data_IF_216001757468
#
_entry.id   IF_216001757468
#
_cell.length_a   1.000
_cell.length_b   1.000
_cell.length_c   1.000
_cell.angle_alpha   90.00
_cell.angle_beta   90.00
_cell.angle_gamma   90.00
#
_symmetry.space_group_name_H-M   'P 1'
#
loop_
_entity.id
_entity.type
_entity.pdbx_description
1 polymer ?
#
# COMPACT_ATOMS: atom_id res chain seq x y z
N UNK A 1 39.96 34.46 8.28
CA UNK A 1 39.78 33.87 7.49
C UNK A 1 38.72 32.50 7.03
N UNK A 2 37.42 33.54 6.67
CA UNK A 2 36.59 32.90 6.63
C UNK A 2 35.96 32.23 5.36
N UNK A 3 35.93 30.71 5.31
CA UNK A 3 35.89 29.91 4.33
C UNK A 3 34.24 29.09 4.34
N UNK A 4 33.80 30.35 3.31
CA UNK A 4 32.55 30.27 2.65
C UNK A 4 32.50 28.86 1.67
N UNK A 5 31.74 28.05 2.38
CA UNK A 5 31.06 26.34 1.67
C UNK A 5 30.76 27.11 0.11
N UNK A 6 31.17 26.81 -0.94
CA UNK A 6 30.41 26.58 -2.23
C UNK A 6 29.14 25.69 -2.33
N UNK A 7 28.29 26.58 -2.36
CA UNK A 7 26.65 26.08 -2.76
C UNK A 7 26.77 25.89 -3.51
N UNK A 8 27.05 24.54 -4.28
CA UNK A 8 27.20 24.35 -5.79
C UNK A 8 26.15 23.62 -7.04
N UNK A 9 25.19 23.91 -7.76
CA UNK A 9 24.41 23.16 -8.36
C UNK A 9 24.80 22.21 -8.98
N UNK A 10 25.82 21.40 -8.76
CA UNK A 10 26.18 19.96 -9.00
C UNK A 10 25.78 19.05 -8.46
N UNK A 11 26.01 19.19 -6.73
CA UNK A 11 25.18 17.87 -6.41
C UNK A 11 23.54 17.44 -6.58
N UNK A 12 22.42 19.03 -6.76
CA UNK A 12 21.07 18.36 -7.50
C UNK A 12 21.15 17.94 -8.85
N UNK A 13 22.05 18.10 -9.72
CA UNK A 13 22.47 17.42 -11.44
C UNK A 13 23.16 15.63 -10.84
N UNK A 14 23.55 15.70 -10.22
CA UNK A 14 24.22 14.19 -10.03
C UNK A 14 23.08 13.44 -8.96
N UNK A 15 22.21 14.30 -8.10
CA UNK A 15 21.27 13.56 -7.88
C UNK A 15 20.26 13.56 -8.70
N UNK A 16 19.43 14.03 -9.48
CA UNK A 16 18.63 14.18 -11.15
C UNK A 16 19.40 12.48 -11.84
N UNK A 17 20.36 13.11 -12.31
CA UNK A 17 21.11 12.08 -12.90
C UNK A 17 21.26 10.20 -12.59
N UNK A 18 21.03 10.17 -10.81
CA UNK A 18 20.98 9.03 -10.33
C UNK A 18 19.34 8.83 -10.38
N UNK A 19 18.47 9.55 -10.03
CA UNK A 19 16.91 9.48 -9.86
C UNK A 19 16.82 8.91 -11.22
N UNK A 20 16.73 9.65 -12.73
CA UNK A 20 16.61 9.11 -13.92
C UNK A 20 17.00 7.67 -14.28
N UNK A 21 18.28 7.14 -13.64
CA UNK A 21 18.94 6.07 -14.12
C UNK A 21 18.48 4.92 -12.78
N UNK A 22 17.85 5.38 -12.05
CA UNK A 22 17.32 4.17 -11.17
C UNK A 22 15.51 3.89 -11.69
N UNK A 23 15.47 4.92 -12.25
CA UNK A 23 13.90 5.17 -12.58
C UNK A 23 14.21 4.09 -13.88
N UNK A 24 14.89 4.40 -14.66
CA UNK A 24 15.08 3.60 -16.12
C UNK A 24 15.81 1.97 -15.79
N UNK A 25 16.12 1.79 -14.50
CA UNK A 25 16.40 0.53 -13.75
C UNK A 25 15.37 -0.22 -13.34
N UNK A 26 14.26 0.56 -12.92
CA UNK A 26 12.40 0.01 -12.51
C UNK A 26 12.80 -1.34 -12.74
N UNK A 27 11.89 -1.93 -12.79
CA UNK A 27 11.03 -3.26 -13.54
C UNK A 27 10.23 -3.24 -13.77
N UNK A 28 9.67 -3.78 -14.85
CA UNK A 28 8.56 -3.18 -15.76
C UNK A 28 7.13 -4.63 -15.37
N UNK A 29 5.89 -3.71 -15.15
CA UNK A 29 4.92 -4.38 -14.74
C UNK A 29 4.24 -4.44 -15.34
N UNK A 30 2.82 -5.37 -15.90
CA UNK A 30 1.53 -5.09 -16.78
C UNK A 30 0.65 -5.80 -15.53
N UNK A 31 -0.35 -4.47 -15.52
CA UNK A 31 -1.64 -4.67 -14.85
C UNK A 31 -2.45 -4.50 -15.89
N UNK A 32 -3.20 -5.32 -15.57
CA UNK A 32 -4.73 -5.22 -16.25
C UNK A 32 -5.79 -5.35 -15.46
N UNK A 33 -6.37 -4.33 -15.65
CA UNK A 33 -7.79 -3.91 -14.97
C UNK A 33 -9.29 -4.81 -15.84
N UNK A 34 -10.03 -5.23 -15.65
CA UNK A 34 -11.53 -6.22 -15.67
C UNK A 34 -12.23 -5.74 -15.50
N UNK A 35 -13.09 -5.00 -16.52
CA UNK A 35 -14.25 -4.57 -16.31
C UNK A 35 -15.87 -4.81 -16.07
N UNK A 36 -15.52 -5.91 -16.11
CA UNK A 36 -16.93 -7.58 -15.69
C UNK A 36 -16.82 -7.24 -14.09
N UNK A 37 -15.87 -7.23 -13.47
CA UNK A 37 -16.26 -6.71 -12.12
C UNK A 37 -16.85 -5.79 -11.53
N UNK A 38 -16.61 -4.44 -12.18
CA UNK A 38 -17.34 -3.54 -11.47
C UNK A 38 -17.35 -2.46 -12.41
N UNK A 39 -17.96 -2.52 -14.21
CA UNK A 39 -17.89 -1.89 -14.64
C UNK A 39 -17.48 -0.14 -14.54
N UNK A 40 -18.41 0.91 -13.77
CA UNK A 40 -18.31 1.94 -13.68
C UNK A 40 -16.76 2.20 -13.12
N UNK A 41 -16.81 1.80 -11.69
CA UNK A 41 -15.72 1.42 -10.67
C UNK A 41 -13.94 1.60 -11.08
N UNK A 42 -14.74 0.39 -12.12
CA UNK A 42 -13.24 -0.14 -13.21
C UNK A 42 -12.52 0.70 -13.99
N UNK A 43 -13.40 1.58 -14.80
CA UNK A 43 -13.04 2.61 -15.72
C UNK A 43 -12.54 3.42 -15.59
N UNK A 44 -13.61 4.14 -13.84
CA UNK A 44 -13.03 5.61 -13.18
C UNK A 44 -11.54 5.51 -12.78
N UNK A 45 -11.42 4.69 -12.07
CA UNK A 45 -10.33 3.87 -11.44
C UNK A 45 -9.25 3.85 -12.65
N UNK A 46 -9.32 2.87 -13.87
CA UNK A 46 -8.42 3.12 -14.90
C UNK A 46 -8.23 4.50 -15.48
N UNK A 47 -9.16 5.62 -15.53
CA UNK A 47 -9.35 6.60 -15.79
C UNK A 47 -7.93 7.59 -14.76
N UNK A 48 -8.31 7.65 -13.81
CA UNK A 48 -7.82 7.90 -12.67
C UNK A 48 -5.77 7.80 -12.47
N UNK A 49 -5.65 6.44 -12.80
CA UNK A 49 -4.64 5.86 -12.81
C UNK A 49 -3.98 5.85 -14.51
N UNK A 50 -4.79 6.20 -15.29
CA UNK A 50 -3.55 6.39 -16.64
C UNK A 50 -3.45 8.52 -17.18
N UNK A 51 -4.59 9.16 -16.34
CA UNK A 51 -4.62 10.53 -16.48
C UNK A 51 -3.02 11.35 -16.19
N UNK A 52 -2.37 12.02 -17.23
CA UNK A 52 -1.43 12.77 -17.07
C UNK A 52 -0.98 12.56 -15.32
N UNK A 53 0.46 12.47 -14.65
CA UNK A 53 0.20 13.33 -13.34
C UNK A 53 0.42 14.40 -13.21
N UNK A 54 -0.07 15.17 -12.19
CA UNK A 54 -0.52 16.77 -12.33
C UNK A 54 0.68 17.16 -11.91
N UNK A 55 2.04 16.91 -11.41
CA UNK A 55 3.43 17.50 -11.53
C UNK A 55 4.35 17.41 -12.71
N UNK A 56 4.18 16.16 -13.52
CA UNK A 56 4.76 15.26 -14.17
C UNK A 56 4.03 15.35 -15.67
N UNK A 57 3.18 15.84 -16.28
CA UNK A 57 2.50 15.35 -17.30
C UNK A 57 2.84 15.12 -18.65
N UNK A 58 4.08 14.48 -18.38
CA UNK A 58 4.87 14.04 -19.45
C UNK A 58 4.42 12.19 -19.12
N UNK A 59 4.62 11.61 -17.72
CA UNK A 59 3.99 10.42 -17.14
C UNK A 59 2.48 10.70 -16.44
N UNK A 60 2.46 9.34 -16.88
CA UNK A 60 1.10 8.76 -16.36
C UNK A 60 1.26 8.94 -14.64
N UNK A 61 -0.43 9.10 -14.25
CA UNK A 61 -0.47 8.75 -12.78
C UNK A 61 -0.52 7.43 -12.48
N UNK A 62 0.48 7.19 -11.06
CA UNK A 62 0.33 5.98 -11.09
C UNK A 62 1.24 4.92 -11.56
N UNK A 63 2.20 5.51 -12.52
CA UNK A 63 2.55 4.66 -13.76
C UNK A 63 4.26 3.92 -13.42
N UNK A 64 5.10 5.31 -12.51
CA UNK A 64 6.68 5.20 -12.24
C UNK A 64 6.42 5.02 -10.77
N UNK A 65 7.19 4.31 -10.51
CA UNK A 65 8.15 3.86 -8.85
C UNK A 65 6.52 3.81 -7.91
N UNK A 66 5.51 2.34 -8.75
CA UNK A 66 4.34 2.22 -7.28
C UNK A 66 4.99 1.19 -6.93
N UNK A 67 4.73 0.73 -5.56
CA UNK A 67 5.31 0.27 -5.01
C UNK A 67 4.00 -1.32 -5.28
N UNK A 68 4.93 -2.38 -5.35
CA UNK A 68 4.23 -3.71 -5.60
C UNK A 68 5.03 -5.02 -5.34
N UNK A 69 4.19 -5.79 -4.61
CA UNK A 69 4.55 -6.87 -4.68
C UNK A 69 4.02 -8.25 -5.86
N UNK A 70 4.99 -8.81 -6.93
CA UNK A 70 4.25 -9.71 -7.52
C UNK A 70 4.26 -10.97 -6.69
N UNK A 71 3.36 -11.10 -6.51
CA UNK A 71 2.31 -12.27 -6.29
C UNK A 71 2.85 -13.87 -6.52
N UNK A 72 2.94 -14.10 -7.78
CA UNK A 72 3.84 -15.13 -8.70
C UNK A 72 5.25 -15.53 -8.08
N UNK A 73 5.52 -14.59 -7.78
CA UNK A 73 6.81 -14.73 -7.54
C UNK A 73 7.27 -15.77 -6.03
N UNK A 74 6.01 -16.01 -5.56
CA UNK A 74 5.57 -16.81 -4.38
C UNK A 74 4.67 -18.39 -4.79
N UNK A 75 5.30 -19.73 -4.74
CA UNK A 75 4.56 -20.81 -4.79
C UNK A 75 3.44 -20.76 -3.85
N UNK A 76 3.47 -20.57 -2.27
CA UNK A 76 2.43 -20.58 -1.35
C UNK A 76 2.66 -19.02 -0.44
N UNK A 77 1.94 -18.72 0.27
CA UNK A 77 2.24 -17.88 1.20
C UNK A 77 3.04 -18.33 2.16
N UNK A 78 3.72 -19.75 2.78
CA UNK A 78 4.83 -19.85 3.70
C UNK A 78 6.06 -19.82 2.85
N UNK A 79 5.99 -19.50 1.63
CA UNK A 79 7.64 -18.78 0.67
C UNK A 79 7.44 -17.59 1.14
N UNK A 80 6.29 -16.92 0.72
CA UNK A 80 6.24 -15.22 1.13
C UNK A 80 6.92 -14.88 2.25
N UNK A 81 6.06 -15.77 3.15
CA UNK A 81 6.28 -15.67 5.28
C UNK A 81 7.98 -15.98 5.20
N UNK A 82 8.66 -16.72 4.61
CA UNK A 82 9.91 -16.93 4.71
C UNK A 82 10.79 -16.03 4.22
N UNK A 83 10.52 -15.29 3.00
CA UNK A 83 10.51 -14.56 2.30
C UNK A 83 11.15 -12.68 3.17
N UNK A 84 9.73 -12.92 4.05
CA UNK A 84 9.66 -11.72 4.99
C UNK A 84 10.12 -12.33 6.71
N UNK A 85 10.82 -13.06 6.79
CA UNK A 85 11.33 -13.85 8.12
C UNK A 85 12.27 -13.32 8.12
N UNK A 86 13.53 -12.72 7.19
CA UNK A 86 14.28 -12.56 7.44
C UNK A 86 14.95 -10.92 8.17
N UNK A 87 16.28 -11.05 8.78
CA UNK A 87 16.63 -9.94 9.20
C UNK A 87 16.17 -9.04 8.62
N UNK A 88 16.02 -7.69 9.10
CA UNK A 88 15.38 -6.56 8.74
C UNK A 88 13.86 -6.21 7.77
N UNK A 89 13.42 -7.24 7.62
CA UNK A 89 11.99 -7.50 7.15
C UNK A 89 10.94 -7.40 8.43
N UNK A 90 10.08 -7.56 7.66
CA UNK A 90 8.30 -7.45 8.52
C UNK A 90 8.40 -8.62 9.10
N UNK A 91 9.11 -9.52 9.25
CA UNK A 91 8.38 -11.12 9.72
C UNK A 91 8.79 -10.73 11.38
N UNK A 92 9.70 -9.85 11.80
CA UNK A 92 9.26 -10.75 13.44
C UNK A 92 8.43 -9.36 13.92
N UNK A 93 8.00 -8.50 13.15
CA UNK A 93 7.03 -7.29 13.81
C UNK A 93 5.39 -8.06 13.60
N UNK A 94 5.47 -8.42 12.95
CA UNK A 94 3.70 -9.63 12.36
C UNK A 94 3.67 -10.79 13.67
N UNK A 95 4.86 -11.53 13.61
CA UNK A 95 4.72 -12.54 14.31
C UNK A 95 4.98 -12.23 16.25
N UNK A 96 5.36 -10.54 16.60
CA UNK A 96 5.23 -11.00 17.48
C UNK A 96 3.83 -9.57 17.60
N UNK A 97 3.40 -9.09 16.58
CA UNK A 97 1.74 -8.70 16.54
C UNK A 97 0.08 -10.20 17.32
N UNK A 98 1.23 -11.11 16.50
CA UNK A 98 0.41 -12.38 16.78
C UNK A 98 0.38 -13.15 17.71
N UNK A 99 1.91 -12.95 18.31
CA UNK A 99 1.68 -13.42 20.11
C UNK A 99 1.21 -12.87 20.84
N UNK A 100 1.25 -11.70 20.60
CA UNK A 100 0.22 -10.53 21.39
C UNK A 100 -1.22 -10.83 21.22
N UNK A 101 -1.61 -12.07 20.71
CA UNK A 101 -3.05 -11.74 20.67
C UNK A 101 -3.87 -11.18 19.24
N UNK A 102 -3.32 -10.54 18.74
CA UNK A 102 -3.50 -9.58 17.73
C UNK A 102 -4.15 -10.97 16.63
N UNK A 103 -5.46 -10.28 15.69
CA UNK A 103 -5.64 -11.77 14.33
C UNK A 103 -6.01 -10.65 13.25
N UNK A 104 -6.08 -11.35 12.45
CA UNK A 104 -6.43 -10.55 10.78
C UNK A 104 -7.65 -11.30 10.31
N UNK A 105 -8.91 -10.35 10.12
CA UNK A 105 -10.00 -10.86 9.38
C UNK A 105 -10.49 -10.13 8.51
N UNK A 106 -11.30 -10.57 7.84
CA UNK A 106 -12.75 -9.65 6.53
C UNK A 106 -13.02 -9.27 7.53
N UNK A 107 -13.71 -8.11 7.65
CA UNK A 107 -14.87 -7.77 8.56
C UNK A 107 -15.88 -6.95 7.49
N UNK A 108 -17.17 -6.82 7.89
CA UNK A 108 -18.09 -5.89 7.75
C UNK A 108 -17.87 -4.54 8.34
N UNK A 109 -17.68 -3.62 7.24
CA UNK A 109 -16.93 -1.97 8.24
C UNK A 109 -18.33 -1.72 9.01
N UNK A 110 -19.39 -2.14 9.14
CA UNK A 110 -20.80 -1.01 9.83
C UNK A 110 -20.85 -2.14 10.99
N UNK A 111 -20.05 -2.68 11.22
CA UNK A 111 -19.72 -3.49 12.85
C UNK A 111 -18.98 -2.94 13.22
N UNK A 112 -18.43 -2.16 12.55
CA UNK A 112 -16.51 -1.58 13.40
C UNK A 112 -16.88 0.54 13.03
N UNK A 113 -17.85 0.80 13.21
CA UNK A 113 -18.14 2.16 12.35
C UNK A 113 -16.99 3.13 14.08
N UNK A 114 -17.56 3.10 14.97
CA UNK A 114 -16.66 3.88 16.01
C UNK A 114 -15.28 3.26 16.00
N UNK A 115 -14.85 1.89 15.92
CA UNK A 115 -13.12 1.66 15.78
C UNK A 115 -12.28 2.28 15.15
N UNK A 116 -13.73 2.06 13.90
CA UNK A 116 -12.83 2.72 12.20
C UNK A 116 -12.81 4.29 12.51
N UNK A 117 -13.47 5.29 13.41
CA UNK A 117 -13.34 6.73 13.39
C UNK A 117 -12.41 6.87 14.35
N UNK A 118 -12.17 5.78 15.49
CA UNK A 118 -11.10 5.76 16.39
C UNK A 118 -9.86 5.99 15.73
N UNK A 119 -9.85 5.05 14.70
CA UNK A 119 -8.34 4.57 13.96
C UNK A 119 -8.09 6.14 13.32
N UNK A 120 -9.17 6.42 12.52
CA UNK A 120 -8.76 7.91 11.49
C UNK A 120 -8.75 9.12 12.52
N UNK A 121 -8.70 9.15 13.57
CA UNK A 121 -9.05 10.11 14.59
C UNK A 121 -7.53 10.24 15.57
N UNK A 122 -7.33 9.21 15.48
CA UNK A 122 -5.94 8.88 16.34
C UNK A 122 -4.52 9.57 16.35
N UNK A 123 -4.52 10.21 15.08
CA UNK A 123 -3.50 11.07 14.85
C UNK A 123 -3.81 12.01 14.29
N UNK A 124 -3.26 13.26 14.11
CA UNK A 124 -3.84 14.51 13.18
C UNK A 124 -3.16 14.58 12.06
N UNK A 125 -1.73 14.15 12.18
CA UNK A 125 -0.81 14.23 10.90
C UNK A 125 -0.30 12.61 10.68
N UNK A 126 -0.29 12.29 9.50
CA UNK A 126 0.53 11.08 8.97
C UNK A 126 1.31 11.40 8.00
N UNK A 127 2.53 11.32 7.85
CA UNK A 127 3.51 11.17 7.06
C UNK A 127 3.84 12.56 7.02
N UNK A 128 4.31 13.75 8.10
CA UNK A 128 4.26 14.97 7.91
C UNK A 128 3.31 15.46 7.05
N UNK A 129 2.01 15.13 6.67
CA UNK A 129 0.89 15.95 6.45
C UNK A 129 -0.57 15.79 7.40
N UNK A 130 -1.39 16.79 7.97
CA UNK A 130 -2.60 16.58 8.30
C UNK A 130 -2.89 15.42 7.14
N UNK A 131 -4.22 14.73 8.20
CA UNK A 131 -5.25 13.99 7.78
C UNK A 131 -6.29 14.22 6.91
N UNK A 132 -6.67 13.71 5.83
CA UNK A 132 -7.74 14.84 5.11
C UNK A 132 -8.94 14.80 5.98
N UNK A 133 -9.85 15.80 5.96
CA UNK A 133 -10.93 16.39 6.76
C UNK A 133 -11.96 15.12 6.91
N UNK A 134 -11.96 14.22 5.44
CA UNK A 134 -12.37 13.08 4.99
C UNK A 134 -12.70 12.32 6.14
N UNK A 135 -11.69 11.69 6.55
CA UNK A 135 -11.51 10.78 7.89
C UNK A 135 -11.79 11.53 9.25
N UNK A 136 -11.88 12.30 9.30
CA UNK A 136 -12.29 13.38 10.77
C UNK A 136 -13.78 13.19 10.86
N UNK A 137 -14.86 12.66 9.92
CA UNK A 137 -16.12 12.73 9.74
C UNK A 137 -15.87 11.43 9.79
N UNK A 138 -17.18 11.07 11.29
CA UNK A 138 -18.00 9.61 11.49
C UNK A 138 -18.72 9.03 10.53
N UNK A 139 -18.65 8.18 9.90
CA UNK A 139 -19.19 7.66 8.71
C UNK A 139 -20.31 6.78 9.63
N UNK A 140 -21.81 7.05 9.44
CA UNK A 140 -22.78 6.14 10.13
C UNK A 140 -23.16 5.13 9.65
N UNK A 141 -22.77 4.80 7.94
CA UNK A 141 -23.29 3.22 7.19
C UNK A 141 -21.93 3.52 6.18
N UNK A 142 -21.39 2.09 6.18
CA UNK A 142 -20.49 2.05 4.93
C UNK A 142 -21.49 0.99 4.27
N UNK A 143 -21.60 1.61 3.02
CA UNK A 143 -21.77 0.92 1.52
C UNK A 143 -20.43 -0.41 1.18
N UNK A 144 -21.03 -1.72 1.23
CA UNK A 144 -20.04 -2.71 0.50
C UNK A 144 -19.76 -2.08 -1.22
N UNK A 145 -18.86 -2.71 -1.66
CA UNK A 145 -18.86 -2.47 -3.00
C UNK A 145 -18.37 -3.62 -3.49
N UNK A 146 -18.55 -4.69 -4.20
CA UNK A 146 -18.42 -5.82 -5.01
C UNK A 146 -17.09 -5.91 -5.38
N UNK A 147 -16.22 -5.15 -5.91
CA UNK A 147 -14.46 -5.39 -6.30
C UNK A 147 -14.13 -5.64 -5.11
N UNK A 148 -14.39 -4.69 -3.70
CA UNK A 148 -14.14 -4.38 -2.95
C UNK A 148 -13.72 -5.51 -1.69
N UNK A 149 -12.29 -5.83 -0.76
CA UNK A 149 -12.31 -6.90 0.28
C UNK A 149 -11.78 -5.63 1.43
N UNK A 150 -12.57 -6.07 2.74
CA UNK A 150 -12.31 -5.04 3.92
C UNK A 150 -11.50 -5.89 4.86
N UNK A 151 -10.36 -5.21 5.28
CA UNK A 151 -9.68 -6.84 5.89
C UNK A 151 -9.35 -5.56 7.53
N UNK A 152 -9.21 -6.40 9.07
CA UNK A 152 -9.10 -5.89 9.86
C UNK A 152 -8.33 -6.54 10.79
N UNK A 153 -7.23 -5.82 11.48
CA UNK A 153 -6.52 -5.83 12.67
C UNK A 153 -7.21 -6.14 13.75
N UNK A 154 -7.93 -7.07 14.40
CA UNK A 154 -8.54 -7.11 15.97
C UNK A 154 -7.49 -7.43 17.32
N UNK A 155 -7.44 -6.71 18.30
CA UNK A 155 -6.73 -7.27 19.37
C UNK A 155 -7.58 -8.46 19.88
N UNK A 156 -6.79 -8.99 21.03
CA UNK A 156 -7.64 -10.11 21.71
C UNK A 156 -9.08 -10.05 22.48
N UNK A 157 -9.39 -8.58 22.38
CA UNK A 157 -11.23 -8.27 22.87
C UNK A 157 -11.71 -8.11 21.81
N UNK A 158 -11.45 -8.67 20.46
CA UNK A 158 -12.23 -8.13 19.34
C UNK A 158 -12.36 -6.86 18.63
N UNK A 159 -11.65 -6.05 19.28
CA UNK A 159 -11.54 -4.41 19.13
C UNK A 159 -10.84 -4.07 17.71
N UNK A 160 -11.25 -3.58 16.74
CA UNK A 160 -10.18 -2.75 15.67
C UNK A 160 -9.97 -2.27 16.19
N UNK A 161 -8.62 -2.34 15.66
CA UNK A 161 -6.81 -1.37 15.91
C UNK A 161 -6.03 -1.12 14.29
N UNK A 162 -6.30 -1.64 13.46
CA UNK A 162 -5.71 -1.31 12.06
C UNK A 162 -6.65 -1.83 10.85
N UNK A 163 -7.04 -0.97 9.59
CA UNK A 163 -8.20 -2.25 8.80
C UNK A 163 -7.47 -1.55 7.43
N UNK A 164 -8.04 -2.14 6.55
CA UNK A 164 -7.69 -2.05 5.22
C UNK A 164 -8.45 -2.38 3.93
N UNK A 165 -9.22 -1.16 3.24
CA UNK A 165 -9.75 -1.43 2.21
C UNK A 165 -8.94 -1.58 1.14
N UNK A 166 -9.40 -2.91 0.08
CA UNK A 166 -8.42 -3.45 -0.58
C UNK A 166 -9.44 -3.46 -1.87
N UNK A 167 -8.84 -2.63 -3.11
CA UNK A 167 -10.03 -2.81 -4.60
C UNK A 167 -8.85 -3.85 -4.89
N UNK A 168 -9.93 -4.80 -5.63
CA UNK A 168 -9.85 -6.08 -6.34
C UNK A 168 -10.28 -5.72 -8.23
N UNK A 169 -9.05 -5.33 -8.58
CA UNK A 169 -9.27 -4.34 -10.07
C UNK A 169 -9.23 -5.36 -11.22
N UNK A 170 -8.79 -6.46 -10.96
CA UNK A 170 -8.88 -7.78 -12.17
C UNK A 170 -7.74 -8.73 -11.94
N UNK A 171 -6.42 -8.66 -12.48
CA UNK A 171 -5.06 -9.07 -12.17
C UNK A 171 -4.17 -8.63 -11.29
N UNK A 172 -4.54 -7.50 -10.60
CA UNK A 172 -4.21 -7.57 -9.42
C UNK A 172 -5.24 -6.23 -8.29
N UNK A 173 -4.79 -6.38 -7.00
CA UNK A 173 -5.22 -5.77 -6.24
C UNK A 173 -4.63 -4.43 -5.56
N UNK A 174 -5.53 -3.05 -5.25
CA UNK A 174 -4.44 -2.10 -4.60
C UNK A 174 -5.08 -1.94 -3.22
N UNK A 175 -4.17 -1.60 -2.27
CA UNK A 175 -4.74 -0.70 -1.03
C UNK A 175 -5.88 0.73 -1.33
N UNK A 176 -6.46 0.42 -1.27
CA UNK A 176 -7.24 1.93 -1.15
C UNK A 176 -7.47 2.92 0.31
N UNK A 177 -7.21 2.65 1.30
CA UNK A 177 -7.39 2.72 2.09
C UNK A 177 -6.77 1.63 3.36
N UNK A 178 -6.25 2.44 3.94
CA UNK A 178 -4.73 1.62 4.97
C UNK A 178 -4.43 2.26 6.43
N UNK A 179 -5.20 1.81 7.42
CA UNK A 179 -4.50 2.90 8.70
C UNK A 179 -5.03 1.75 9.56
N UNK A 180 -4.19 2.32 10.67
CA UNK A 180 -4.39 1.38 12.42
C UNK A 180 -3.53 2.38 13.14
N UNK A 181 -2.93 1.85 14.12
CA UNK A 181 -1.98 2.06 15.32
C UNK A 181 -0.70 2.17 15.01
N UNK A 182 -0.05 2.94 15.11
CA UNK A 182 1.66 2.79 15.11
C UNK A 182 2.04 2.33 16.18
N UNK A 183 1.58 1.15 16.37
CA UNK A 183 2.08 0.21 17.33
C UNK A 183 2.10 -1.17 17.07
N UNK A 184 3.38 -2.18 17.73
CA UNK A 184 2.88 -4.23 18.03
C UNK A 184 3.27 -4.01 17.14
N UNK A 185 3.38 -3.92 15.81
CA UNK A 185 3.49 -4.39 14.15
C UNK A 185 2.15 -5.01 13.40
N UNK A 186 1.12 -3.72 13.97
CA UNK A 186 -0.16 -4.88 13.09
C UNK A 186 -0.18 -4.42 12.46
N UNK A 187 0.08 -3.31 11.46
CA UNK A 187 0.17 -2.77 10.30
C UNK A 187 1.15 -3.83 9.44
N UNK A 188 2.10 -4.40 10.12
CA UNK A 188 3.15 -5.67 9.07
C UNK A 188 2.01 -6.59 8.78
N UNK A 189 1.67 -6.91 10.41
CA UNK A 189 0.20 -8.10 10.37
C UNK A 189 -0.55 -8.41 9.00
N UNK A 190 -1.30 -7.08 8.90
CA UNK A 190 -2.88 -7.20 8.32
C UNK A 190 -2.22 -6.96 6.72
N UNK A 191 -0.60 -6.00 5.84
CA UNK A 191 -0.17 -6.12 4.98
C UNK A 191 0.27 -7.75 4.72
N UNK A 192 1.06 -8.52 5.80
CA UNK A 192 1.54 -9.77 5.31
C UNK A 192 0.29 -10.41 5.00
N UNK A 193 -0.73 -10.86 6.01
CA UNK A 193 -2.45 -11.38 6.41
C UNK A 193 -2.64 -11.37 4.31
N UNK A 194 -2.88 -10.37 4.43
CA UNK A 194 -3.14 -10.09 2.98
C UNK A 194 -2.63 -10.25 1.83
N UNK A 195 -1.04 -10.16 1.61
CA UNK A 195 -0.41 -10.67 1.13
C UNK A 195 -0.12 -12.61 0.87
N UNK A 196 -0.77 -13.33 1.60
CA UNK A 196 -0.69 -14.20 2.29
C UNK A 196 -2.14 -15.11 1.53
N UNK A 197 -2.76 -13.87 1.63
CA UNK A 197 -4.47 -14.73 1.20
C UNK A 197 -4.96 -14.64 -0.58
N UNK A 198 -4.11 -13.23 -0.97
CA UNK A 198 -4.17 -13.15 -2.68
C UNK A 198 -2.91 -14.22 -3.03
N UNK A 199 -1.84 -14.41 -2.44
CA UNK A 199 -1.28 -15.67 -3.30
C UNK A 199 -1.42 -16.94 -3.32
N UNK A 200 -2.31 -17.59 -2.10
CA UNK A 200 -3.06 -18.38 -1.95
C UNK A 200 -3.92 -19.11 -2.88
N UNK A 201 -5.11 -17.22 -3.22
CA UNK A 201 -6.32 -17.54 -3.97
C UNK A 201 -6.02 -17.38 -5.41
N UNK A 202 -4.58 -17.50 -5.65
CA UNK A 202 -3.91 -17.09 -7.03
C UNK A 202 -4.69 -16.17 -8.29
N UNK A 203 -5.49 -15.64 -7.91
CA UNK A 203 -6.28 -14.42 -8.43
C UNK A 203 -6.11 -13.22 -8.66
N UNK A 204 -4.88 -13.00 -8.33
CA UNK A 204 -3.95 -11.59 -8.39
C UNK A 204 -2.92 -11.92 -8.75
N UNK A 205 -2.06 -11.37 -9.67
CA UNK A 205 -0.58 -11.43 -10.10
C UNK A 205 0.16 -10.34 -9.11
N UNK A 206 -0.42 -9.48 -8.79
CA UNK A 206 0.04 -8.14 -7.87
C UNK A 206 -1.10 -7.53 -7.04
N UNK A 207 0.38 -7.61 -5.38
CA UNK A 207 -0.14 -6.74 -4.46
C UNK A 207 0.18 -4.83 -4.81
N UNK A 208 -0.66 -3.80 -5.15
CA UNK A 208 -0.39 -2.59 -5.13
C UNK A 208 -0.06 -1.97 -3.57
N UNK A 209 0.61 -1.03 -3.40
CA UNK A 209 0.80 0.24 -2.56
C UNK A 209 1.08 0.86 -3.68
N UNK A 210 -0.10 2.21 -2.84
CA UNK A 210 0.66 3.77 -3.46
C UNK A 210 1.94 3.75 -3.92
N UNK A 211 2.04 5.01 -4.52
CA UNK A 211 3.69 4.98 -4.51
C UNK A 211 4.82 5.38 -3.87
N UNK A 212 5.77 4.24 -4.25
CA UNK A 212 7.50 4.31 -3.48
C UNK A 212 8.12 5.30 -3.79
N UNK A 213 7.94 6.17 -5.11
CA UNK A 213 8.81 7.43 -4.82
C UNK A 213 8.50 8.58 -4.21
N UNK A 214 8.59 9.36 -3.53
CA UNK A 214 7.98 10.48 -3.27
C UNK A 214 7.70 10.04 -1.38
N UNK A 215 7.62 8.54 -0.90
CA UNK A 215 7.25 8.27 -0.04
C UNK A 215 8.37 8.98 1.36
N UNK A 216 8.50 9.40 2.45
CA UNK A 216 8.91 9.92 3.63
C UNK A 216 9.98 8.39 3.82
N UNK A 217 11.35 8.30 4.42
CA UNK A 217 11.96 7.28 4.40
C UNK A 217 11.56 5.94 5.37
N UNK A 218 10.14 6.59 6.51
CA UNK A 218 10.11 5.21 7.27
C UNK A 218 8.63 4.64 6.70
N UNK A 219 8.29 5.54 5.92
CA UNK A 219 7.34 4.72 4.89
C UNK A 219 8.13 3.53 3.92
N UNK A 220 8.99 3.91 3.10
CA UNK A 220 9.80 3.46 2.20
C UNK A 220 10.44 2.38 3.10
N UNK A 221 10.55 2.36 4.11
CA UNK A 221 11.18 1.04 4.94
C UNK A 221 10.42 -0.09 5.09
N UNK A 222 9.12 1.03 5.74
CA UNK A 222 7.83 -0.23 5.67
C UNK A 222 7.52 -0.86 4.70
N UNK A 223 7.59 -0.37 3.17
CA UNK A 223 7.25 -0.91 2.07
C UNK A 223 8.50 -1.98 2.13
N UNK A 224 9.37 -1.73 2.03
CA UNK A 224 10.94 -2.37 1.44
C UNK A 224 10.72 -4.12 2.71
N UNK A 225 10.50 -3.71 3.92
CA UNK A 225 9.84 -4.51 4.76
C UNK A 225 9.40 -6.21 4.33
N UNK A 226 8.06 -4.95 3.66
CA UNK A 226 7.18 -6.71 2.82
C UNK A 226 6.81 -6.84 2.19
N UNK A 227 8.51 -6.62 1.49
CA UNK A 227 8.53 -6.98 0.19
C UNK A 227 7.96 -6.25 -1.71
N UNK A 228 7.51 -5.36 -0.59
CA UNK A 228 7.09 -4.16 -1.68
C UNK A 228 8.22 -3.53 -2.62
N UNK A 229 8.83 -3.47 -3.73
CA UNK A 229 9.70 -3.29 -4.72
C UNK A 229 9.14 -2.21 -5.78
N UNK A 230 9.57 -1.28 -6.09
CA UNK A 230 9.26 -0.10 -7.35
C UNK A 230 9.19 -0.38 -8.53
N UNK A 231 8.28 -0.53 -9.12
CA UNK A 231 7.83 -0.90 -10.63
C UNK A 231 7.81 0.45 -11.63
N UNK A 232 7.53 0.12 -12.76
CA UNK A 232 7.06 1.12 -14.00
C UNK A 232 5.95 -0.14 -14.49
N UNK A 233 4.69 0.87 -14.53
CA UNK A 233 3.59 0.11 -14.59
C UNK A 233 2.86 0.42 -16.23
N UNK A 234 2.23 -0.46 -17.10
CA UNK A 234 1.58 -0.51 -18.03
C UNK A 234 0.52 -0.70 -17.78
N UNK A 235 -0.74 0.05 -17.57
CA UNK A 235 -2.12 -0.35 -17.56
C UNK A 235 -2.30 -0.79 -18.43
N UNK A 236 -3.31 -1.70 -19.00
CA UNK A 236 -4.39 -2.28 -19.76
C UNK A 236 -5.75 -2.54 -18.93
N UNK A 237 -6.43 -2.53 -19.92
CA UNK A 237 -8.18 -2.76 -19.65
C UNK A 237 -9.06 -3.46 -20.73
N UNK A 238 -9.00 -4.97 -19.71
CA UNK A 238 -10.41 -5.68 -20.95
C UNK A 238 -11.46 -6.00 -20.55
#
# INVERSE_FOLDING_TARGET
MNTSEPTGIWPSVLAQLRLLVAIARLPRARLCFDAALNPELIRRTHASFTMPHPRLRIVRNKSLGVALIDLRAFADSAAYLRSVAQKDHAGYQARRARARGYTVAEIDRNDYIDDIHRINTSQPERQGRPMDAAYARRTDHYTAVDSFRYYGVLDAGGRLVAYCDLGIYGDFAATDRLLGYHSDGVMYLLLADIACRLIDERRCNYLMYDTYLGALPGLREFKRKLGFAPYRIRYAIA
#
